data_IF_395545148940
#
_entry.id   IF_395545148940
#
_cell.length_a   1.000
_cell.length_b   1.000
_cell.length_c   1.000
_cell.angle_alpha   90.00
_cell.angle_beta   90.00
_cell.angle_gamma   90.00
#
_symmetry.space_group_name_H-M   'P 1'
#
loop_
_entity.id
_entity.type
_entity.pdbx_description
1 polymer ?
#
# COMPACT_ATOMS: atom_id res chain seq x y z
N UNK A 1 -15.41 29.11 -12.22
CA UNK A 1 -15.64 27.68 -12.45
C UNK A 1 -15.81 26.82 -11.28
N UNK A 2 -16.11 25.54 -11.05
CA UNK A 2 -15.94 24.40 -10.08
C UNK A 2 -14.77 23.89 -10.26
N UNK A 3 -13.76 23.77 -10.22
CA UNK A 3 -12.65 22.71 -10.53
C UNK A 3 -13.04 21.01 -10.65
N UNK A 4 -12.83 20.43 -11.26
CA UNK A 4 -13.27 19.10 -12.06
C UNK A 4 -12.06 18.05 -11.53
N UNK A 5 -12.48 17.23 -10.36
CA UNK A 5 -11.41 16.35 -10.25
C UNK A 5 -12.07 14.64 -11.04
N UNK A 6 -11.58 14.02 -11.79
CA UNK A 6 -11.74 12.80 -11.95
C UNK A 6 -11.03 11.76 -11.41
N UNK A 7 -11.37 10.70 -11.06
CA UNK A 7 -11.11 9.56 -9.90
C UNK A 7 -10.76 8.34 -10.91
N UNK A 8 -9.95 7.75 -11.60
CA UNK A 8 -9.66 7.13 -12.02
C UNK A 8 -9.62 5.69 -11.48
N UNK A 9 -10.03 4.59 -11.33
CA UNK A 9 -10.37 3.32 -10.67
C UNK A 9 -10.60 2.15 -12.01
N UNK A 10 -10.72 1.04 -11.11
CA UNK A 10 -11.22 -0.22 -12.18
C UNK A 10 -12.59 -0.37 -12.50
N UNK A 11 -13.25 -0.37 -13.05
CA UNK A 11 -14.56 -0.79 -12.87
C UNK A 11 -14.73 -2.35 -13.76
N UNK A 12 -15.15 -3.41 -13.13
CA UNK A 12 -15.38 -4.55 -13.42
C UNK A 12 -17.02 -4.93 -14.10
N UNK A 13 -17.69 -5.76 -13.97
CA UNK A 13 -18.82 -6.08 -14.39
C UNK A 13 -19.53 -5.82 -13.07
N UNK A 14 -19.38 -6.28 -11.68
CA UNK A 14 -20.08 -5.95 -11.01
C UNK A 14 -19.26 -4.77 -10.51
N UNK A 15 -19.21 -3.33 -11.33
CA UNK A 15 -18.83 -2.11 -10.87
C UNK A 15 -17.69 -2.21 -10.00
N UNK A 16 -17.47 -0.82 -9.87
CA UNK A 16 -16.35 -0.32 -8.70
C UNK A 16 -15.99 -0.98 -7.98
N UNK A 17 -14.59 -0.86 -7.16
CA UNK A 17 -13.88 -1.55 -6.18
C UNK A 17 -14.13 -0.42 -5.38
N UNK A 18 -13.84 -0.51 -3.94
CA UNK A 18 -13.58 0.26 -3.06
C UNK A 18 -14.98 1.05 -3.09
N UNK A 19 -16.00 1.04 -3.50
CA UNK A 19 -17.35 1.86 -3.29
C UNK A 19 -17.91 2.64 -2.39
N UNK A 20 -17.56 2.09 -1.23
CA UNK A 20 -17.90 3.23 -0.10
C UNK A 20 -16.48 4.25 -0.14
N UNK A 21 -15.47 3.86 -0.19
CA UNK A 21 -14.32 4.77 -0.05
C UNK A 21 -14.61 5.57 -1.49
N UNK A 22 -15.38 5.67 -2.42
CA UNK A 22 -15.34 6.17 -3.97
C UNK A 22 -16.42 6.90 -3.40
N UNK A 23 -17.46 6.73 -3.11
CA UNK A 23 -18.99 7.34 -2.55
C UNK A 23 -18.74 8.62 -2.11
N UNK A 24 -18.14 8.24 -0.65
CA UNK A 24 -17.22 8.86 0.51
C UNK A 24 -16.48 10.30 -0.69
N UNK A 25 -15.52 9.68 -1.11
CA UNK A 25 -14.42 10.69 -1.89
C UNK A 25 -14.94 11.93 -2.70
N UNK A 26 -16.37 11.11 -3.68
CA UNK A 26 -17.51 11.99 -4.43
C UNK A 26 -18.16 12.90 -3.49
N UNK A 27 -18.49 12.70 -2.22
CA UNK A 27 -19.52 13.67 -1.49
C UNK A 27 -19.18 14.37 -0.66
N UNK A 28 -17.64 14.42 0.09
CA UNK A 28 -16.19 15.47 0.59
C UNK A 28 -15.68 16.42 -0.41
N UNK A 29 -15.52 15.55 -1.84
CA UNK A 29 -15.08 16.76 -3.04
C UNK A 29 -16.49 17.39 -3.43
N UNK A 30 -17.47 17.28 -3.35
CA UNK A 30 -18.74 17.89 -3.52
C UNK A 30 -19.01 18.96 -2.05
N UNK A 31 -18.87 18.50 -1.09
CA UNK A 31 -18.12 19.60 0.23
C UNK A 31 -17.56 20.80 0.02
N UNK A 32 -16.46 20.21 -0.72
CA UNK A 32 -14.82 21.53 -0.56
C UNK A 32 -15.38 22.11 -2.12
N UNK A 33 -16.73 21.98 -2.69
CA UNK A 33 -17.22 23.00 -3.18
C UNK A 33 -16.45 22.18 -5.19
N UNK A 34 -16.00 21.31 -5.11
CA UNK A 34 -15.24 20.88 -6.41
C UNK A 34 -16.42 19.63 -7.34
N UNK A 35 -16.32 19.54 -8.35
CA UNK A 35 -17.13 18.83 -9.26
C UNK A 35 -16.27 17.32 -9.28
N UNK A 36 -16.86 15.95 -8.45
CA UNK A 36 -15.76 14.86 -8.42
C UNK A 36 -16.53 13.57 -8.77
N UNK A 37 -16.02 13.20 -10.25
CA UNK A 37 -16.81 11.97 -10.51
C UNK A 37 -15.38 10.61 -10.95
N UNK A 38 -16.60 9.61 -10.39
CA UNK A 38 -15.29 8.21 -10.85
C UNK A 38 -15.73 7.69 -12.30
N UNK A 39 -14.16 7.32 -13.14
CA UNK A 39 -14.35 6.85 -14.55
C UNK A 39 -13.32 5.31 -14.30
N UNK A 40 -13.30 4.85 -15.46
CA UNK A 40 -12.40 3.95 -15.60
C UNK A 40 -11.40 4.17 -17.60
N UNK A 41 -10.77 3.38 -17.60
CA UNK A 41 -10.02 3.19 -18.84
C UNK A 41 -11.32 3.53 -19.83
N UNK A 42 -12.15 2.55 -19.60
CA UNK A 42 -13.44 2.26 -20.97
C UNK A 42 -14.11 3.16 -21.09
N UNK A 43 -14.67 4.73 -19.97
CA UNK A 43 -15.20 5.60 -19.86
C UNK A 43 -15.33 6.59 -20.66
N UNK A 44 -13.63 6.81 -21.20
CA UNK A 44 -13.45 7.84 -21.70
C UNK A 44 -13.43 7.94 -23.78
N UNK A 45 -14.30 9.04 -23.39
CA UNK A 45 -14.29 9.59 -24.94
C UNK A 45 -13.28 10.82 -25.55
N UNK A 46 -12.10 10.27 -25.95
CA UNK A 46 -11.24 11.38 -26.17
C UNK A 46 -11.30 12.07 -27.07
N UNK A 47 -12.17 11.80 -28.47
CA UNK A 47 -12.30 12.13 -29.72
C UNK A 47 -13.20 13.21 -29.49
N UNK A 48 -14.31 13.63 -28.43
CA UNK A 48 -15.14 14.63 -27.80
C UNK A 48 -14.75 15.25 -26.47
N UNK A 49 -13.45 14.72 -26.19
CA UNK A 49 -13.17 15.13 -24.58
C UNK A 49 -14.14 15.17 -23.45
N UNK A 50 -14.97 13.81 -23.39
CA UNK A 50 -15.90 13.70 -22.97
C UNK A 50 -15.62 12.49 -22.09
N UNK A 51 -16.18 12.27 -20.84
CA UNK A 51 -15.95 11.52 -19.85
C UNK A 51 -17.37 10.66 -19.62
N UNK A 52 -17.62 9.61 -19.51
CA UNK A 52 -18.75 8.88 -19.19
C UNK A 52 -18.91 9.03 -18.28
N UNK A 53 -18.38 9.96 -16.10
CA UNK A 53 -18.49 10.00 -15.12
C UNK A 53 -19.54 9.14 -14.28
N UNK A 54 -19.19 8.76 -13.02
CA UNK A 54 -20.00 8.19 -11.98
C UNK A 54 -20.16 8.95 -10.99
N UNK A 55 -21.29 9.09 -9.91
CA UNK A 55 -21.30 9.85 -9.03
C UNK A 55 -22.39 8.59 -8.45
N UNK A 56 -22.29 9.24 -6.62
CA UNK A 56 -23.16 8.45 -6.11
C UNK A 56 -25.02 8.98 -6.18
N UNK A 57 -26.27 7.87 -6.25
CA UNK A 57 -27.32 8.05 -7.05
C UNK A 57 -27.81 7.12 -5.62
N UNK A 58 -29.32 6.98 -5.28
CA UNK A 58 -30.27 6.21 -4.35
C UNK A 58 -29.92 4.89 -4.36
N UNK A 59 -29.69 4.19 -5.70
CA UNK A 59 -29.63 2.66 -6.10
C UNK A 59 -28.21 2.14 -5.74
N UNK A 60 -27.37 3.32 -6.55
CA UNK A 60 -26.46 2.29 -7.21
C UNK A 60 -25.33 3.87 -7.17
N UNK A 61 -24.63 4.17 -8.92
CA UNK A 61 -23.82 4.76 -9.15
C UNK A 61 -25.12 5.27 -10.55
N UNK A 62 -25.35 7.05 -10.52
CA UNK A 62 -25.66 7.28 -11.32
C UNK A 62 -24.16 7.82 -12.42
N UNK A 63 -24.67 7.91 -13.92
CA UNK A 63 -23.63 7.75 -14.80
C UNK A 63 -24.43 9.46 -15.61
N UNK A 64 -23.35 9.89 -15.92
CA UNK A 64 -23.48 11.32 -16.61
C UNK A 64 -21.97 11.66 -17.49
N UNK A 65 -22.54 12.55 -18.38
CA UNK A 65 -21.36 12.72 -19.43
C UNK A 65 -20.87 14.19 -18.48
N UNK A 66 -19.43 14.24 -18.42
CA UNK A 66 -18.43 15.36 -17.42
C UNK A 66 -18.06 15.81 -18.90
N UNK A 67 -17.13 17.50 -18.94
CA UNK A 67 -16.15 17.50 -19.10
C UNK A 67 -14.58 16.82 -18.50
N UNK A 68 -13.41 17.46 -19.75
CA UNK A 68 -12.03 16.72 -19.47
C UNK A 68 -11.71 17.16 -17.94
N UNK A 69 -11.44 16.14 -17.15
CA UNK A 69 -11.36 17.13 -15.17
C UNK A 69 -9.82 17.76 -15.59
N UNK A 70 -9.66 19.00 -14.79
CA UNK A 70 -8.81 19.72 -14.70
C UNK A 70 -7.12 19.17 -13.35
N UNK A 71 -7.56 18.13 -13.34
CA UNK A 71 -6.64 16.71 -12.38
C UNK A 71 -7.52 15.65 -12.44
N UNK A 72 -6.60 14.42 -12.25
CA UNK A 72 -6.89 13.39 -12.34
C UNK A 72 -6.31 12.56 -11.15
N UNK A 73 -7.03 11.76 -10.02
CA UNK A 73 -6.16 11.10 -8.89
C UNK A 73 -6.85 9.91 -9.54
N UNK A 74 -5.44 9.05 -9.61
CA UNK A 74 -5.32 7.40 -10.54
C UNK A 74 -5.68 6.36 -8.98
N UNK A 75 -6.53 6.21 -8.62
CA UNK A 75 -6.74 4.92 -7.89
C UNK A 75 -6.89 3.26 -8.36
N UNK A 76 -6.31 3.47 -9.47
CA UNK A 76 -6.57 1.98 -10.12
C UNK A 76 -5.21 0.95 -9.62
N UNK A 77 -6.08 -0.54 -8.97
CA UNK A 77 -5.10 -0.93 -8.41
C UNK A 77 -4.43 -1.84 -9.75
N UNK A 78 -3.68 -1.75 -10.11
CA UNK A 78 -3.18 -2.41 -11.46
C UNK A 78 -2.62 -4.09 -10.71
N UNK A 79 -2.70 -5.03 -11.52
CA UNK A 79 -2.18 -6.42 -11.61
C UNK A 79 -2.01 -6.51 -12.63
N UNK A 80 -0.85 -7.76 -13.49
CA UNK A 80 -0.37 -8.08 -14.60
C UNK A 80 -1.50 -9.23 -15.09
N UNK A 81 -3.21 -9.13 -14.80
CA UNK A 81 -3.71 -10.14 -14.98
C UNK A 81 -4.77 -9.54 -16.17
N UNK A 82 -5.32 -10.28 -16.94
CA UNK A 82 -6.48 -9.55 -18.69
C UNK A 82 -7.32 -8.81 -18.27
N UNK A 83 -8.01 -8.98 -17.15
CA UNK A 83 -8.66 -7.79 -16.88
C UNK A 83 -8.24 -6.55 -16.46
N UNK A 84 -7.40 -6.04 -16.46
CA UNK A 84 -6.41 -4.94 -15.87
C UNK A 84 -5.66 -4.58 -17.37
N UNK A 85 -5.14 -5.47 -18.46
CA UNK A 85 -4.96 -5.10 -19.89
C UNK A 85 -4.52 -3.47 -20.36
N UNK A 86 -5.81 -3.19 -19.90
CA UNK A 86 -6.11 -1.61 -20.89
C UNK A 86 -5.29 -0.58 -20.03
N UNK A 87 -5.29 -0.99 -18.59
CA UNK A 87 -5.03 0.16 -17.56
C UNK A 87 -3.58 0.92 -18.26
N UNK A 88 -2.43 -0.35 -18.00
CA UNK A 88 -0.82 0.53 -18.56
C UNK A 88 -1.29 1.07 -19.84
N UNK A 89 -1.63 0.79 -21.39
CA UNK A 89 -2.05 1.50 -22.43
C UNK A 89 -2.62 2.96 -22.13
N UNK A 90 -3.87 3.23 -21.36
CA UNK A 90 -4.39 4.00 -21.55
C UNK A 90 -3.60 5.17 -20.29
N UNK A 91 -2.79 4.80 -19.64
CA UNK A 91 -2.04 5.47 -18.22
C UNK A 91 -0.91 6.19 -19.16
N UNK A 92 -0.15 5.46 -20.29
CA UNK A 92 0.95 6.04 -20.86
C UNK A 92 0.81 7.16 -22.34
N UNK A 93 -0.61 7.42 -22.56
CA UNK A 93 -0.97 8.23 -23.62
C UNK A 93 -1.06 9.98 -23.03
N UNK A 94 -0.91 10.44 -21.83
CA UNK A 94 -0.30 11.41 -21.72
C UNK A 94 -1.92 12.38 -21.56
N UNK A 95 -2.97 12.07 -21.66
CA UNK A 95 -4.34 12.81 -21.97
C UNK A 95 -4.58 13.19 -20.73
N UNK A 96 -4.24 13.05 -19.36
CA UNK A 96 -4.72 13.96 -18.28
C UNK A 96 -3.40 14.48 -17.48
N UNK A 97 -3.82 15.48 -16.73
CA UNK A 97 -3.03 15.71 -15.69
C UNK A 97 -3.00 14.76 -14.56
N UNK A 98 -2.22 14.32 -13.87
CA UNK A 98 -2.31 13.51 -12.64
C UNK A 98 -2.19 13.74 -11.29
N UNK A 99 -2.27 13.75 -10.32
CA UNK A 99 -2.34 14.04 -9.06
C UNK A 99 -0.97 12.79 -8.21
N UNK A 100 -1.08 11.91 -9.20
CA UNK A 100 -0.01 11.01 -8.18
C UNK A 100 0.50 10.46 -9.85
N UNK A 101 2.12 10.10 -9.60
CA UNK A 101 2.32 9.01 -10.69
C UNK A 101 2.28 7.85 -10.49
N UNK A 102 2.68 7.01 -11.50
CA UNK A 102 2.60 5.38 -11.03
C UNK A 102 3.64 5.26 -10.62
N UNK A 103 3.56 4.06 -9.69
CA UNK A 103 4.30 3.84 -8.22
C UNK A 103 4.93 2.40 -8.91
N UNK A 104 5.99 1.74 -8.36
CA UNK A 104 6.70 0.90 -8.69
C UNK A 104 6.18 -0.36 -7.88
N UNK A 105 6.48 -1.54 -8.18
CA UNK A 105 6.23 -2.42 -7.29
C UNK A 105 7.43 -3.02 -5.95
N UNK A 106 7.09 -3.43 -5.07
CA UNK A 106 7.34 -3.65 -3.59
C UNK A 106 8.90 -3.93 -3.86
N UNK A 107 9.51 -4.70 -4.00
CA UNK A 107 10.75 -4.95 -4.82
C UNK A 107 11.62 -3.80 -4.90
N UNK A 108 11.05 -2.98 -6.30
CA UNK A 108 11.95 -2.08 -6.57
C UNK A 108 11.54 -0.70 -5.78
N UNK A 109 10.42 -0.58 -5.27
CA UNK A 109 10.52 0.47 -3.96
C UNK A 109 12.01 0.36 -2.95
N UNK A 110 11.81 -0.86 -2.71
CA UNK A 110 13.51 -1.68 -1.77
C UNK A 110 14.28 -1.43 -1.97
N UNK A 111 14.59 -1.29 -3.58
CA UNK A 111 16.10 -1.40 -4.23
C UNK A 111 16.65 0.34 -4.22
N UNK A 112 15.09 1.34 -4.82
CA UNK A 112 15.22 2.75 -4.29
C UNK A 112 15.84 2.62 -2.71
N UNK A 113 14.85 2.57 -1.67
CA UNK A 113 15.32 3.04 -0.62
C UNK A 113 16.60 2.63 0.02
N UNK A 114 16.60 1.46 -0.42
CA UNK A 114 18.25 1.21 0.00
C UNK A 114 19.19 1.72 -0.64
N UNK A 115 19.40 2.50 -1.38
CA UNK A 115 20.33 3.68 -2.30
C UNK A 115 20.45 4.73 -0.95
N UNK A 116 19.42 4.53 -0.16
CA UNK A 116 19.16 6.37 0.82
C UNK A 116 20.08 5.64 2.01
N UNK A 117 21.14 5.75 2.41
CA UNK A 117 22.47 5.21 3.80
C UNK A 117 21.15 5.23 4.90
N UNK A 118 21.02 6.54 5.18
CA UNK A 118 20.09 7.04 5.77
C UNK A 118 18.08 6.36 6.25
N UNK A 119 18.02 5.56 5.34
CA UNK A 119 17.08 4.96 5.25
C UNK A 119 17.17 3.37 5.17
N UNK A 120 18.55 2.76 5.34
CA UNK A 120 19.01 1.32 4.97
C UNK A 120 18.31 0.82 6.68
N UNK A 121 18.69 1.53 7.28
CA UNK A 121 18.43 1.46 9.39
C UNK A 121 16.74 0.54 9.52
N UNK A 122 16.25 0.88 8.54
CA UNK A 122 14.78 0.98 9.24
C UNK A 122 14.33 -0.46 8.02
N UNK A 123 15.21 -0.93 6.86
CA UNK A 123 14.66 -1.69 6.10
C UNK A 123 15.12 -2.61 6.31
N UNK A 124 14.28 -4.05 6.14
CA UNK A 124 14.91 -5.87 6.38
C UNK A 124 15.47 -6.00 5.21
N UNK A 125 16.70 -6.94 5.43
CA UNK A 125 17.34 -7.03 4.59
C UNK A 125 16.45 -7.80 3.20
N UNK A 126 16.93 -7.56 2.24
CA UNK A 126 15.84 -7.52 0.95
C UNK A 126 16.82 -8.56 -0.06
N UNK A 127 16.83 -9.55 -0.83
CA UNK A 127 17.06 -10.19 -1.65
C UNK A 127 16.17 -10.70 -3.12
N UNK A 128 16.43 -10.62 -4.28
CA UNK A 128 15.71 -11.11 -5.24
C UNK A 128 15.80 -12.65 -4.91
N UNK A 129 15.22 -13.75 -5.16
CA UNK A 129 14.96 -14.83 -5.14
C UNK A 129 16.24 -15.98 -6.01
N UNK A 130 16.83 -16.55 -5.33
CA UNK A 130 17.77 -17.50 -6.07
C UNK A 130 18.46 -18.48 -5.00
N UNK A 131 18.49 -19.81 -5.55
CA UNK A 131 18.46 -20.80 -4.59
C UNK A 131 19.63 -20.08 -3.27
N UNK A 132 20.76 -20.28 -3.71
CA UNK A 132 21.75 -19.60 -3.06
C UNK A 132 21.41 -18.57 -1.90
N UNK A 133 20.66 -17.43 -2.39
CA UNK A 133 20.31 -16.68 -1.71
C UNK A 133 19.37 -17.10 -0.30
N UNK A 134 18.25 -18.20 -0.55
CA UNK A 134 18.07 -18.35 0.17
C UNK A 134 18.51 -19.10 1.07
N UNK A 135 19.33 -20.45 0.65
CA UNK A 135 20.25 -20.55 1.65
C UNK A 135 20.91 -20.37 3.10
N UNK A 136 21.35 -18.93 1.97
CA UNK A 136 22.11 -17.59 2.69
C UNK A 136 21.63 -16.78 3.82
N UNK A 137 20.47 -16.14 3.40
CA UNK A 137 19.37 -15.66 4.29
C UNK A 137 19.18 -16.41 5.18
N UNK A 138 18.52 -17.88 5.07
CA UNK A 138 18.05 -18.97 5.84
C UNK A 138 19.20 -18.67 7.26
N UNK A 139 20.67 -18.98 6.34
CA UNK A 139 21.57 -19.10 7.60
C UNK A 139 21.98 -17.88 8.69
N UNK A 140 21.74 -17.00 8.23
CA UNK A 140 21.91 -15.95 8.65
C UNK A 140 20.66 -15.12 9.83
N UNK A 141 19.48 -15.60 9.18
CA UNK A 141 18.25 -14.73 9.98
C UNK A 141 17.29 -16.23 10.76
N UNK A 142 17.86 -17.14 10.19
CA UNK A 142 16.74 -18.36 11.13
C UNK A 142 15.85 -18.31 10.12
N UNK A 143 14.81 -17.06 9.85
CA UNK A 143 13.42 -16.97 9.29
C UNK A 143 13.42 -15.71 7.78
N UNK A 144 13.10 -16.45 6.87
CA UNK A 144 12.84 -15.51 5.42
C UNK A 144 11.43 -16.08 5.18
N UNK A 145 10.82 -14.41 4.55
CA UNK A 145 9.78 -14.51 3.31
C UNK A 145 10.14 -14.62 2.35
N UNK A 146 9.24 -15.46 1.46
CA UNK A 146 9.59 -15.36 -0.29
C UNK A 146 8.23 -14.71 -0.55
N UNK A 147 8.38 -13.64 -1.47
CA UNK A 147 6.85 -12.93 -1.60
C UNK A 147 7.14 -12.22 -3.02
N UNK A 148 6.40 -12.46 -3.94
CA UNK A 148 6.09 -11.90 -4.87
C UNK A 148 6.43 -9.96 -4.80
N UNK A 149 6.83 -10.23 -6.36
CA UNK A 149 7.61 -8.23 -6.72
C UNK A 149 5.85 -7.40 -6.84
N UNK A 150 5.10 -8.43 -7.39
CA UNK A 150 3.70 -7.61 -7.32
C UNK A 150 2.92 -8.60 -6.31
N UNK A 151 1.49 -7.71 -6.12
CA UNK A 151 0.40 -8.31 -5.17
C UNK A 151 0.20 -7.65 -3.76
N UNK A 152 -1.22 -7.86 -3.12
CA UNK A 152 -1.48 -7.48 -2.24
C UNK A 152 -1.95 -8.13 -1.31
N UNK A 153 -2.39 -7.97 0.04
CA UNK A 153 -3.22 -8.45 1.02
C UNK A 153 -2.58 -9.84 1.54
N UNK A 154 -1.38 -10.20 1.36
CA UNK A 154 -0.96 -10.87 2.01
C UNK A 154 -1.01 -13.00 1.07
N UNK A 155 -0.86 -12.78 -0.11
CA UNK A 155 -1.34 -13.92 -1.49
C UNK A 155 -0.11 -14.18 -1.18
N UNK A 156 -0.12 -15.15 -1.86
CA UNK A 156 1.46 -16.19 -2.47
C UNK A 156 2.90 -15.65 -1.39
N UNK A 157 2.31 -15.24 -0.06
CA UNK A 157 3.60 -15.20 0.91
C UNK A 157 4.01 -16.40 1.60
N UNK A 158 5.28 -16.82 1.57
CA UNK A 158 5.62 -18.17 2.11
C UNK A 158 6.74 -17.78 3.19
N UNK A 159 6.38 -18.21 4.56
CA UNK A 159 7.36 -17.83 5.82
C UNK A 159 8.01 -19.40 5.83
N UNK A 160 9.47 -19.24 5.39
CA UNK A 160 10.16 -20.41 5.92
C UNK A 160 10.94 -20.28 6.58
N UNK A 161 11.15 -21.05 7.85
CA UNK A 161 12.05 -20.93 9.04
C UNK A 161 12.70 -22.52 9.06
N UNK A 162 14.25 -22.19 9.58
CA UNK A 162 15.00 -23.59 9.55
C UNK A 162 14.83 -23.58 11.08
N UNK A 163 14.46 -24.92 11.19
CA UNK A 163 14.46 -25.46 12.73
C UNK A 163 14.74 -26.35 12.79
N UNK A 164 16.31 -26.44 13.62
CA UNK A 164 17.49 -27.96 13.49
C UNK A 164 17.92 -28.44 12.40
N UNK A 165 17.43 -29.63 12.00
CA UNK A 165 18.02 -29.89 10.74
C UNK A 165 17.08 -30.56 9.70
N UNK A 166 15.90 -29.30 9.93
CA UNK A 166 14.54 -28.99 8.81
C UNK A 166 14.05 -27.79 8.47
N UNK A 167 13.66 -27.69 7.58
CA UNK A 167 12.85 -26.17 7.01
C UNK A 167 11.30 -26.49 7.30
N UNK A 168 10.46 -25.23 7.68
CA UNK A 168 9.38 -25.28 7.81
C UNK A 168 8.61 -24.29 7.44
N UNK A 169 7.69 -24.75 6.35
CA UNK A 169 7.30 -23.64 5.48
C UNK A 169 5.84 -23.40 5.70
N UNK A 170 5.33 -22.31 5.86
CA UNK A 170 4.13 -21.62 6.01
C UNK A 170 3.62 -20.26 5.21
N UNK A 171 2.54 -20.68 4.83
CA UNK A 171 1.98 -19.69 3.93
C UNK A 171 0.68 -19.88 3.12
N UNK A 172 0.54 -18.43 2.15
CA UNK A 172 -0.96 -18.90 1.64
C UNK A 172 -0.63 -18.48 0.15
N UNK A 173 -1.87 -19.47 -0.67
CA UNK A 173 -1.49 -19.14 -2.21
C UNK A 173 -2.07 -17.91 -2.82
N UNK A 174 -2.15 -17.90 -4.31
CA UNK A 174 -2.66 -16.83 -4.71
C UNK A 174 -4.28 -16.90 -4.71
N UNK A 175 -4.75 -17.53 -4.19
CA UNK A 175 -6.51 -17.90 -3.94
C UNK A 175 -6.66 -18.28 -2.43
N UNK A 176 -5.50 -17.56 -1.82
CA UNK A 176 -6.16 -17.97 -0.71
C UNK A 176 -6.07 -19.38 0.21
N UNK A 177 -5.34 -20.08 -0.41
CA UNK A 177 -5.48 -21.63 0.01
C UNK A 177 -3.98 -21.75 1.09
N UNK A 178 -4.26 -22.29 1.88
CA UNK A 178 -2.92 -22.63 3.14
C UNK A 178 -2.24 -23.33 2.60
N UNK A 179 -0.89 -23.11 2.36
CA UNK A 179 0.38 -23.85 2.63
C UNK A 179 1.16 -24.25 3.61
N UNK A 180 1.73 -25.38 3.51
CA UNK A 180 2.20 -25.76 5.15
C UNK A 180 3.38 -26.78 4.50
N UNK A 181 4.40 -27.35 4.92
CA UNK A 181 5.11 -28.25 4.67
C UNK A 181 6.41 -28.50 5.61
N UNK A 182 7.28 -29.56 5.84
CA UNK A 182 8.42 -29.63 6.59
C UNK A 182 9.20 -30.61 5.60
N UNK A 183 10.42 -29.63 5.22
CA UNK A 183 11.19 -30.63 4.10
C UNK A 183 12.81 -30.72 5.32
N UNK A 184 13.09 -31.96 4.91
CA UNK A 184 14.43 -32.81 5.67
C UNK A 184 15.66 -31.94 5.29
N UNK A 185 16.04 -31.33 3.86
CA UNK A 185 17.02 -30.94 3.22
C UNK A 185 16.70 -29.87 2.59
N UNK A 186 18.03 -29.05 2.71
CA UNK A 186 17.67 -28.18 1.52
C UNK A 186 17.80 -27.66 0.25
N UNK A 187 17.90 -28.85 -0.51
CA UNK A 187 18.07 -29.19 -1.91
C UNK A 187 16.72 -29.52 -1.74
N UNK A 188 15.39 -30.25 -0.74
CA UNK A 188 14.07 -30.31 -1.11
C UNK A 188 13.40 -29.02 -0.50
N UNK A 189 14.01 -28.48 -0.13
CA UNK A 189 13.75 -27.06 0.47
C UNK A 189 13.46 -26.18 -1.09
N UNK A 190 14.84 -25.95 -1.63
CA UNK A 190 14.71 -25.51 -2.79
C UNK A 190 13.64 -25.52 -3.94
N UNK A 191 13.68 -27.11 -4.32
CA UNK A 191 13.28 -27.42 -5.60
C UNK A 191 11.43 -26.66 -4.84
N UNK A 192 10.98 -26.93 -3.86
CA UNK A 192 9.38 -26.46 -3.36
C UNK A 192 9.41 -25.23 -3.67
N UNK A 193 10.34 -24.56 -3.24
CA UNK A 193 10.10 -23.41 -3.40
C UNK A 193 10.32 -22.65 -5.02
N UNK A 194 10.97 -23.25 -5.56
CA UNK A 194 10.46 -22.89 -6.88
C UNK A 194 9.94 -23.47 -7.89
N UNK A 195 8.92 -24.88 -7.22
CA UNK A 195 7.64 -25.32 -8.05
C UNK A 195 6.35 -24.10 -7.38
N UNK A 196 6.96 -23.51 -5.99
CA UNK A 196 5.77 -23.15 -5.51
C UNK A 196 5.50 -21.31 -6.27
N UNK A 197 6.82 -20.76 -6.57
CA UNK A 197 6.98 -19.43 -7.15
C UNK A 197 6.73 -19.52 -8.48
N UNK A 198 6.72 -20.76 -9.27
CA UNK A 198 6.36 -20.67 -10.92
C UNK A 198 4.83 -21.33 -10.87
N UNK A 199 4.32 -21.87 -9.63
CA UNK A 199 2.87 -21.96 -10.01
C UNK A 199 2.05 -20.53 -9.09
N UNK A 200 2.97 -19.72 -8.34
CA UNK A 200 2.00 -18.53 -7.59
C UNK A 200 2.41 -17.20 -8.29
N UNK A 201 3.04 -16.75 -9.33
CA UNK A 201 3.39 -16.11 -10.08
C UNK A 201 2.56 -15.26 -11.02
N UNK A 202 2.30 -14.36 -11.48
CA UNK A 202 1.37 -13.72 -12.56
C UNK A 202 2.09 -13.23 -13.54
N UNK A 203 2.40 -14.37 -15.18
CA UNK A 203 3.00 -13.48 -15.88
C UNK A 203 4.28 -13.68 -15.68
N UNK A 204 5.13 -12.87 -15.96
CA UNK A 204 6.61 -13.07 -15.61
C UNK A 204 7.09 -12.16 -14.40
N UNK A 205 6.46 -12.07 -13.29
CA UNK A 205 6.41 -12.00 -12.05
C UNK A 205 7.45 -12.37 -11.45
N UNK A 206 8.33 -11.79 -10.75
CA UNK A 206 9.36 -12.14 -10.25
C UNK A 206 9.00 -12.24 -8.06
N UNK A 207 9.58 -13.27 -7.92
CA UNK A 207 9.97 -13.20 -6.63
C UNK A 207 11.15 -12.83 -5.56
N UNK A 208 10.98 -12.35 -4.25
CA UNK A 208 12.05 -11.90 -3.35
C UNK A 208 12.06 -12.48 -1.95
N UNK A 209 13.32 -12.36 -1.59
CA UNK A 209 13.26 -12.85 -0.49
C UNK A 209 13.50 -11.86 0.93
N UNK A 210 12.92 -11.70 2.02
CA UNK A 210 13.31 -10.29 3.09
C UNK A 210 13.09 -11.23 4.59
N UNK A 211 14.23 -10.78 5.04
CA UNK A 211 14.56 -11.25 6.56
C UNK A 211 13.36 -11.08 7.67
N UNK A 212 13.61 -12.37 8.41
CA UNK A 212 11.93 -12.39 8.89
C UNK A 212 12.04 -11.75 10.48
N UNK A 213 11.13 -10.99 10.78
CA UNK A 213 11.40 -10.04 11.73
C UNK A 213 10.59 -10.38 13.49
N UNK A 214 11.12 -10.52 14.38
CA UNK A 214 10.82 -10.88 15.55
C UNK A 214 9.75 -9.67 15.96
N UNK A 215 8.36 -9.83 15.54
CA UNK A 215 7.42 -8.86 16.06
C UNK A 215 6.63 -9.49 16.85
N UNK A 216 7.48 -10.45 17.93
CA UNK A 216 6.78 -11.11 18.86
C UNK A 216 6.13 -9.81 19.69
N UNK A 217 5.53 -9.18 19.59
CA UNK A 217 5.04 -8.26 20.87
C UNK A 217 3.80 -8.49 22.06
N UNK A 218 3.58 -9.83 21.15
CA UNK A 218 2.17 -10.68 22.03
C UNK A 218 1.95 -11.54 21.92
N UNK A 219 2.23 -12.44 23.01
CA UNK A 219 1.92 -13.84 22.65
C UNK A 219 1.32 -14.62 21.45
N UNK A 220 1.96 -14.98 20.65
CA UNK A 220 0.82 -15.82 19.62
C UNK A 220 0.02 -14.87 18.48
N UNK A 221 0.53 -13.70 18.54
CA UNK A 221 -0.47 -12.37 17.48
C UNK A 221 0.83 -11.73 17.28
N UNK A 222 0.29 -11.56 15.69
CA UNK A 222 1.03 -10.66 14.73
C UNK A 222 0.75 -9.14 15.03
N UNK A 223 1.81 -8.50 15.73
CA UNK A 223 1.04 -6.73 15.72
C UNK A 223 1.86 -6.40 14.92
N UNK A 224 1.69 -4.97 14.24
CA UNK A 224 2.50 -4.21 13.70
C UNK A 224 1.61 -2.99 13.49
N UNK A 225 2.26 -1.84 13.39
CA UNK A 225 2.17 -0.38 13.00
C UNK A 225 1.59 0.23 11.64
N UNK A 226 0.11 0.32 11.59
CA UNK A 226 -0.83 1.47 10.55
C UNK A 226 -0.38 2.39 10.50
N UNK A 227 0.55 2.96 9.34
CA UNK A 227 0.70 4.46 9.56
C UNK A 227 0.05 5.44 8.42
N UNK A 228 -0.73 6.32 8.04
CA UNK A 228 -1.18 6.89 6.66
C UNK A 228 -0.54 8.20 6.80
N UNK A 229 0.70 8.59 5.82
CA UNK A 229 0.89 10.29 5.75
C UNK A 229 0.02 10.58 4.47
N UNK A 230 0.00 11.78 4.49
CA UNK A 230 -0.94 12.06 2.99
C UNK A 230 -0.34 13.82 2.55
N UNK A 231 -0.50 14.04 1.76
CA UNK A 231 -0.21 15.38 1.38
C UNK A 231 -0.81 16.32 1.85
N UNK A 232 -1.28 17.40 2.34
CA UNK A 232 -2.17 18.56 2.95
C UNK A 232 -2.58 19.67 1.56
N UNK A 233 -3.46 20.70 1.56
CA UNK A 233 -4.26 21.16 0.58
C UNK A 233 -3.07 22.66 1.07
N UNK A 234 -1.96 22.33 1.35
CA UNK A 234 -0.33 23.10 0.96
C UNK A 234 0.56 22.57 0.07
N UNK A 235 0.12 20.92 -0.52
CA UNK A 235 1.07 20.18 -0.96
C UNK A 235 2.51 19.63 -0.36
N UNK A 236 1.91 19.68 1.10
CA UNK A 236 3.18 19.18 2.41
C UNK A 236 3.24 17.91 2.70
N UNK A 237 3.62 17.16 2.72
CA UNK A 237 3.63 15.83 3.59
C UNK A 237 3.12 15.60 5.54
N UNK A 238 2.19 15.10 5.42
CA UNK A 238 1.69 15.36 7.15
C UNK A 238 1.26 13.83 7.39
N UNK A 239 1.43 13.60 8.62
CA UNK A 239 1.00 12.29 9.34
C UNK A 239 -0.09 12.56 9.77
N UNK A 240 -1.00 11.60 8.90
CA UNK A 240 -2.71 11.91 8.90
C UNK A 240 -2.74 10.69 10.41
N UNK A 241 -2.08 9.66 10.72
CA UNK A 241 -2.26 9.06 11.48
C UNK A 241 -1.52 7.59 12.03
N UNK A 242 -1.30 7.57 12.59
CA UNK A 242 -1.52 5.97 13.39
C UNK A 242 -1.89 4.47 14.06
N UNK A 243 -1.78 3.69 14.42
CA UNK A 243 -2.61 3.11 14.93
C UNK A 243 -2.24 1.27 15.39
N UNK A 244 -1.77 0.33 15.98
CA UNK A 244 -1.43 -0.82 16.05
C UNK A 244 -2.57 -1.98 15.07
N UNK A 245 -2.30 -2.56 14.66
CA UNK A 245 -3.38 -4.02 13.91
C UNK A 245 -2.98 -5.10 14.45
N UNK A 246 -3.60 -5.47 15.57
CA UNK A 246 -3.69 -6.94 16.59
C UNK A 246 -4.23 -8.14 15.44
N UNK A 247 -3.07 -8.98 14.95
CA UNK A 247 -4.04 -10.27 14.16
C UNK A 247 -4.46 -11.46 15.44
N UNK A 248 -5.77 -11.82 14.57
CA UNK A 248 -6.23 -13.51 15.91
C UNK A 248 -4.90 -13.72 16.57
N UNK A 249 -5.34 -14.88 17.45
CA UNK A 249 -4.25 -15.80 18.21
C UNK A 249 -4.00 -16.58 16.61
N UNK A 250 -2.38 -16.75 16.47
CA UNK A 250 -1.77 -17.77 15.46
C UNK A 250 -2.61 -17.27 14.30
N UNK A 251 -2.77 -16.15 14.25
CA UNK A 251 -2.72 -15.58 12.71
C UNK A 251 -1.35 -15.41 12.14
N UNK A 252 -0.68 -15.51 10.84
CA UNK A 252 0.63 -14.68 10.05
C UNK A 252 0.45 -13.62 9.70
N UNK A 253 -1.03 -12.94 10.03
CA UNK A 253 -0.91 -11.51 9.66
C UNK A 253 -1.68 -10.84 10.74
N UNK A 254 -1.86 -9.43 10.77
CA UNK A 254 -2.84 -8.49 11.44
C UNK A 254 -3.59 -7.84 10.58
N UNK A 255 -3.79 -8.50 9.39
CA UNK A 255 -4.56 -7.69 8.67
C UNK A 255 -6.07 -7.59 9.10
N UNK A 256 -6.85 -6.44 9.01
CA UNK A 256 -7.99 -5.66 9.64
C UNK A 256 -9.19 -6.54 9.25
N UNK A 257 -9.04 -6.77 7.91
CA UNK A 257 -10.29 -7.85 7.24
C UNK A 257 -9.92 -9.05 7.86
N UNK A 258 -9.58 -9.57 7.88
CA UNK A 258 -9.07 -10.98 8.60
C UNK A 258 -9.39 -11.07 10.16
N UNK A 259 -9.81 -9.98 10.54
CA UNK A 259 -10.46 -10.30 12.39
C UNK A 259 -9.21 -9.92 13.06
N UNK A 260 -8.86 -8.75 12.46
CA UNK A 260 -7.96 -8.21 13.20
C UNK A 260 -8.53 -6.90 14.26
N UNK A 261 -7.93 -6.34 15.37
CA UNK A 261 -7.88 -5.47 16.21
C UNK A 261 -7.44 -4.51 15.58
N UNK A 262 -7.72 -2.83 16.01
CA UNK A 262 -7.06 -1.85 15.75
C UNK A 262 -7.33 -1.23 17.34
N UNK A 263 -5.99 -1.03 17.54
CA UNK A 263 -5.73 0.02 19.00
C UNK A 263 -4.31 1.35 18.85
N UNK A 264 -5.22 2.16 19.97
CA UNK A 264 -4.39 3.40 19.36
C UNK A 264 -2.18 2.63 20.04
N UNK A 265 -1.82 3.52 18.85
CA UNK A 265 -0.67 3.27 19.01
C UNK A 265 0.14 3.76 20.33
N UNK A 266 -0.20 5.10 20.42
CA UNK A 266 0.94 5.40 21.76
C UNK A 266 0.45 4.42 23.44
N UNK A 267 -0.89 4.26 23.16
CA UNK A 267 -1.09 3.16 24.69
C UNK A 267 -1.18 2.00 24.64
N UNK A 268 -0.73 1.13 23.05
CA UNK A 268 -0.09 -0.07 22.72
C UNK A 268 1.61 -0.06 23.44
N UNK A 269 1.92 0.82 22.49
CA UNK A 269 3.39 1.02 22.87
C UNK A 269 4.01 1.66 24.54
N UNK A 270 3.40 2.06 25.01
CA UNK A 270 3.17 2.62 26.16
C UNK A 270 3.65 1.33 27.31
N UNK A 271 2.21 0.93 27.21
CA UNK A 271 2.23 -0.93 28.08
C UNK A 271 3.51 -1.88 27.35
N UNK A 272 3.94 -1.93 26.71
CA UNK A 272 4.70 -2.54 26.09
C UNK A 272 6.21 -2.50 26.32
N UNK A 273 6.28 -1.06 26.13
CA UNK A 273 7.86 -0.84 26.33
C UNK A 273 7.80 0.61 27.38
N UNK A 274 7.06 0.87 27.61
CA UNK A 274 7.28 2.15 28.76
C UNK A 274 6.89 3.33 28.07
N UNK A 275 6.32 4.92 28.87
CA UNK A 275 6.03 6.21 28.17
C UNK A 275 7.22 6.23 27.01
N UNK A 276 8.23 6.77 27.78
CA UNK A 276 9.65 7.63 27.04
C UNK A 276 9.68 6.56 25.81
N UNK A 277 10.07 5.20 25.69
CA UNK A 277 10.39 4.57 24.85
C UNK A 277 9.01 4.51 23.76
N UNK A 278 7.85 4.46 24.04
CA UNK A 278 6.48 4.29 23.45
C UNK A 278 6.76 5.57 22.29
N UNK A 279 7.16 7.44 23.14
CA UNK A 279 7.26 8.28 22.41
C UNK A 279 8.62 8.27 21.23
N UNK A 280 9.23 7.70 21.66
CA UNK A 280 10.65 7.29 21.06
C UNK A 280 10.63 6.81 19.78
N UNK A 281 9.61 5.70 19.57
CA UNK A 281 9.61 4.88 18.49
C UNK A 281 7.88 5.32 17.87
N UNK A 282 7.41 6.21 18.57
CA UNK A 282 6.28 6.70 17.54
C UNK A 282 7.35 8.59 16.73
N UNK A 283 8.10 8.87 17.75
CA UNK A 283 8.99 10.07 17.15
C UNK A 283 9.36 9.19 15.43
N UNK A 284 10.42 8.05 15.97
CA UNK A 284 11.01 7.51 14.96
C UNK A 284 10.39 6.79 13.73
N UNK A 285 8.89 5.95 14.10
CA UNK A 285 7.75 6.06 12.88
C UNK A 285 7.40 7.39 11.75
N UNK A 286 7.57 8.50 12.88
CA UNK A 286 7.30 9.47 12.07
C UNK A 286 8.42 10.19 11.18
N UNK A 287 9.60 10.59 11.55
CA UNK A 287 10.86 10.45 11.28
C UNK A 287 11.03 10.05 9.77
N UNK A 288 11.03 8.04 10.00
CA UNK A 288 10.89 7.26 8.83
C UNK A 288 10.25 8.09 7.80
N UNK A 289 9.19 7.97 8.16
CA UNK A 289 7.57 8.51 7.07
C UNK A 289 7.55 9.50 6.15
N UNK A 290 8.08 10.17 6.93
CA UNK A 290 8.76 11.74 6.22
C UNK A 290 9.74 11.43 5.44
N UNK A 291 10.94 10.75 5.54
CA UNK A 291 12.13 10.92 4.82
C UNK A 291 11.45 9.74 3.74
N UNK A 292 11.24 8.45 3.63
CA UNK A 292 10.50 7.92 2.92
C UNK A 292 9.89 8.41 1.64
N UNK A 293 8.76 9.21 2.03
CA UNK A 293 7.91 9.41 1.06
C UNK A 293 8.60 10.82 0.65
N UNK A 294 9.71 11.69 0.86
CA UNK A 294 10.28 12.46 0.25
C UNK A 294 11.10 11.99 -1.13
N UNK A 295 12.34 10.85 -0.55
CA UNK A 295 12.51 10.09 -1.92
C UNK A 295 11.91 9.59 -2.31
N UNK A 296 11.21 8.48 -1.91
CA UNK A 296 9.85 8.28 -2.82
C UNK A 296 9.29 9.02 -3.99
N UNK A 297 9.00 10.43 -3.80
CA UNK A 297 8.10 11.41 -4.41
C UNK A 297 9.77 12.25 -5.49
N UNK A 298 10.23 12.05 -4.81
CA UNK A 298 12.18 12.27 -5.99
C UNK A 298 12.35 11.62 -6.97
N UNK A 299 11.94 10.10 -6.47
CA UNK A 299 12.69 9.31 -7.22
C UNK A 299 11.27 8.93 -8.54
N UNK A 300 10.16 8.85 -8.22
CA UNK A 300 9.01 8.50 -8.67
C UNK A 300 7.97 9.18 -9.14
N UNK A 301 8.12 10.66 -9.04
CA UNK A 301 7.56 12.16 -9.15
C UNK A 301 6.66 12.00 -8.55
N UNK A 302 5.63 12.95 -8.36
CA UNK A 302 4.21 13.23 -8.11
C UNK A 302 3.92 12.12 -7.59
N UNK A 303 3.40 12.24 -5.88
CA UNK A 303 2.70 11.36 -4.67
C UNK A 303 1.80 11.92 -4.22
N UNK A 304 1.03 11.38 -3.85
CA UNK A 304 -0.24 12.35 -3.26
C UNK A 304 -0.44 11.21 -1.45
N UNK A 305 -0.08 10.07 -1.58
CA UNK A 305 -0.60 9.04 -0.14
C UNK A 305 0.19 7.83 0.11
N UNK A 306 0.34 7.27 1.21
CA UNK A 306 0.99 6.11 1.60
C UNK A 306 0.94 5.65 2.54
N UNK A 307 0.51 4.55 2.86
CA UNK A 307 0.52 3.86 3.91
C UNK A 307 1.28 2.83 4.68
N UNK A 308 1.71 3.24 5.60
CA UNK A 308 2.95 2.07 5.98
C UNK A 308 2.46 1.23 6.51
N UNK A 309 3.51 -0.12 6.66
CA UNK A 309 2.94 -0.96 7.30
C UNK A 309 3.74 -1.53 8.02
N UNK A 310 4.28 -1.06 9.16
CA UNK A 310 5.66 -0.77 9.79
C UNK A 310 5.66 -1.99 11.44
N UNK A 311 6.79 -2.75 10.99
CA UNK A 311 7.13 -3.63 12.19
C UNK A 311 7.48 -3.11 13.44
N UNK A 312 7.70 -2.98 14.60
CA UNK A 312 7.98 -2.91 15.70
C UNK A 312 8.54 -4.56 16.57
N UNK A 313 10.08 -4.65 16.85
CA UNK A 313 10.52 -5.73 17.32
C UNK A 313 10.52 -5.41 18.63
N UNK A 314 10.86 -6.90 19.13
CA UNK A 314 10.76 -7.33 20.40
C UNK A 314 11.48 -6.13 21.43
N UNK A 315 12.49 -5.45 20.44
CA UNK A 315 13.55 -4.69 21.22
C UNK A 315 13.36 -3.14 20.95
N UNK A 316 12.02 -2.70 20.51
CA UNK A 316 11.68 -1.49 19.60
C UNK A 316 12.06 -0.85 18.62
N UNK A 317 13.04 -2.05 17.64
CA UNK A 317 13.28 -1.14 16.64
C UNK A 317 12.12 -1.01 15.63
N UNK A 318 12.02 -0.18 14.62
CA UNK A 318 11.14 0.12 13.55
C UNK A 318 11.96 -0.27 12.58
N UNK A 319 10.98 -1.11 11.49
CA UNK A 319 11.29 -1.28 10.51
C UNK A 319 10.02 -1.59 9.41
N UNK A 320 10.46 -0.94 7.89
CA UNK A 320 9.74 -0.68 7.26
C UNK A 320 9.34 -2.04 6.48
N UNK A 321 7.77 -3.53 6.87
CA UNK A 321 7.63 -4.05 5.87
C UNK A 321 7.07 -3.55 4.84
N UNK A 322 6.24 -2.82 4.71
CA UNK A 322 5.46 -2.63 3.18
C UNK A 322 4.99 -1.28 3.23
N UNK A 323 5.05 -0.50 1.66
CA UNK A 323 4.49 0.76 1.64
C UNK A 323 3.83 0.61 0.70
N UNK A 324 2.16 1.33 0.73
CA UNK A 324 1.02 0.99 -0.13
C UNK A 324 1.00 2.63 -0.72
N UNK A 325 0.84 2.86 -1.91
CA UNK A 325 0.29 4.42 -2.50
C UNK A 325 -1.10 4.13 -2.65
N UNK A 326 -1.84 3.23 -2.69
CA UNK A 326 -3.44 3.41 -2.33
C UNK A 326 -3.79 3.25 -1.05
N UNK A 327 -3.81 3.37 0.12
CA UNK A 327 -3.76 2.93 1.16
C UNK A 327 -5.13 2.60 1.80
N UNK A 328 -5.62 1.91 2.23
CA UNK A 328 -6.83 1.88 2.99
C UNK A 328 -7.20 2.46 4.84
N UNK A 329 -7.80 2.79 5.10
CA UNK A 329 -8.08 4.02 5.85
C UNK A 329 -9.21 3.47 6.83
N UNK A 330 -9.55 2.13 6.77
CA UNK A 330 -10.53 1.54 8.20
C UNK A 330 -10.09 1.05 9.19
N UNK A 331 -8.68 1.78 9.23
CA UNK A 331 -7.87 1.71 10.92
C UNK A 331 -8.40 2.81 11.61
N UNK A 332 -8.75 4.11 11.00
CA UNK A 332 -9.51 4.94 11.28
C UNK A 332 -10.68 5.02 12.40
N UNK A 333 -11.55 4.06 11.77
CA UNK A 333 -12.70 3.20 11.59
C UNK A 333 -13.05 2.47 12.98
N UNK A 334 -12.06 1.80 12.49
CA UNK A 334 -11.76 0.84 13.92
C UNK A 334 -11.33 1.39 15.19
N UNK A 335 -10.78 2.32 15.08
CA UNK A 335 -10.41 3.09 16.58
C UNK A 335 -11.47 4.07 16.71
N UNK A 336 -12.56 4.13 16.13
CA UNK A 336 -13.63 5.17 16.42
C UNK A 336 -13.23 6.82 16.26
N UNK A 337 -12.33 6.79 15.03
CA UNK A 337 -11.44 8.18 14.84
C UNK A 337 -11.86 8.43 13.97
N UNK A 338 -13.26 9.30 13.66
CA UNK A 338 -13.99 9.53 12.48
C UNK A 338 -13.75 10.73 12.34
N UNK A 339 -13.02 11.56 12.51
CA UNK A 339 -12.81 13.30 12.25
C UNK A 339 -11.18 13.00 11.54
N UNK A 340 -10.49 12.16 12.10
CA UNK A 340 -9.44 11.55 10.95
C UNK A 340 -9.52 10.60 9.99
N UNK A 341 -10.71 9.86 10.17
CA UNK A 341 -11.01 9.17 8.95
C UNK A 341 -11.45 10.18 7.96
N UNK A 342 -12.35 11.10 8.43
CA UNK A 342 -12.97 12.05 7.15
C UNK A 342 -11.91 12.77 6.84
N UNK A 343 -10.97 13.54 7.90
CA UNK A 343 -9.42 14.05 7.31
C UNK A 343 -8.82 13.16 6.02
N UNK A 344 -8.79 11.93 6.23
CA UNK A 344 -7.97 11.06 5.57
C UNK A 344 -8.86 10.78 4.38
N UNK A 345 -10.14 11.25 3.83
CA UNK A 345 -10.94 10.99 2.84
C UNK A 345 -10.60 12.57 1.90
N UNK A 346 -10.36 13.51 3.19
CA UNK A 346 -10.12 14.60 2.27
C UNK A 346 -9.04 15.11 1.57
N UNK A 347 -7.70 14.93 2.53
CA UNK A 347 -6.68 15.24 1.98
C UNK A 347 -6.20 15.05 0.50
N UNK A 348 -6.42 13.84 0.04
CA UNK A 348 -6.50 13.71 -1.80
C UNK A 348 -6.78 14.33 -2.23
N UNK A 349 -8.25 15.14 -1.49
CA UNK A 349 -8.99 15.88 -2.70
C UNK A 349 -8.00 17.61 -2.68
N UNK A 350 -7.64 17.79 -1.32
CA UNK A 350 -6.98 18.73 -0.93
C UNK A 350 -5.91 19.34 -1.46
N UNK A 351 -5.20 18.13 -2.00
CA UNK A 351 -4.05 18.32 -2.85
C UNK A 351 -3.98 18.50 -4.07
N UNK A 352 -4.97 17.65 -4.45
CA UNK A 352 -5.64 17.77 -6.09
C UNK A 352 -6.34 19.10 -6.55
N UNK A 353 -7.06 19.67 -5.21
CA UNK A 353 -6.94 20.96 -5.62
C UNK A 353 -5.97 21.95 -5.78
N UNK A 354 -5.20 22.06 -4.84
CA UNK A 354 -3.79 22.82 -4.41
C UNK A 354 -3.00 22.67 -6.09
N UNK A 355 -3.30 21.34 -6.84
CA UNK A 355 -2.35 21.12 -7.72
C UNK A 355 -3.74 21.92 -8.84
N UNK A 356 -4.89 21.71 -8.94
CA UNK A 356 -5.46 22.18 -10.10
C UNK A 356 -5.44 23.96 -9.49
N UNK A 357 -4.86 24.74 -9.03
CA UNK A 357 -5.04 25.83 -8.47
C UNK A 357 -3.94 26.63 -9.25
N UNK A 358 -2.54 26.22 -8.77
CA UNK A 358 -1.49 26.23 -8.67
C UNK A 358 -1.00 26.07 -10.07
N UNK A 359 -2.26 25.59 -11.30
CA UNK A 359 -1.58 25.54 -12.90
C UNK A 359 -1.34 26.67 -13.43
N UNK A 360 -1.97 27.89 -13.06
CA UNK A 360 -1.70 28.92 -13.89
C UNK A 360 -0.71 29.83 -13.75
N UNK A 361 0.49 29.51 -13.19
CA UNK A 361 1.88 29.75 -13.28
C UNK A 361 2.71 29.21 -14.27
N UNK A 362 2.48 28.00 -14.75
CA UNK A 362 3.75 26.96 -15.41
C UNK A 362 3.38 27.01 -16.84
N UNK A 363 2.46 27.88 -17.20
CA UNK A 363 1.36 28.00 -18.32
C UNK A 363 2.10 29.31 -18.93
N UNK A 364 2.64 30.05 -18.19
CA UNK A 364 3.56 31.52 -18.66
C UNK A 364 4.66 31.73 -18.89
N UNK A 365 5.58 30.76 -19.19
CA UNK A 365 7.00 30.22 -18.90
C UNK A 365 7.81 29.26 -20.12
N UNK A 366 6.41 29.32 -21.23
CA UNK A 366 6.83 28.11 -21.91
C UNK A 366 6.58 28.93 -23.64
#
# INVERSE_FOLDING_TARGET
MKKRIGILTYRGEKGFNEQGFLRRLVREGKEMGAEVFVFSPQDVNAASRRIKGFTPGADGWKSGWYAWPDIVIDRYRYYPIEKHKSYLPFRKKNWFRYANSRFANKFRVHQVLMQEEELQRWLPETRLYRREELADMLKRHGVVYVKPTNGSGGRSILRVERRGKVYLLRGRTKNQGRKNAVLPTLSALTTEIERWTNREKYGEEQFFLQQGLDLALLPGRTVDARLLIQKDGSGKWRLTGVGMRIGPKRSSTSNLHGGGTAVPAGRFLAFRFGVQEAERILRECRELALKTVEKIEKHFGSMMEFGFDLGIDANGRVWIIEINPKPGRDIFRKLGQWDRYRLAVRRPLEYALYLAANDRIASRTG
#
